data_IF_580852274840
#
_entry.id   IF_580852274840
#
_cell.length_a   1.000
_cell.length_b   1.000
_cell.length_c   1.000
_cell.angle_alpha   90.00
_cell.angle_beta   90.00
_cell.angle_gamma   90.00
#
_symmetry.space_group_name_H-M   'P 1'
#
loop_
_entity.id
_entity.type
_entity.pdbx_description
1 polymer ?
#
# COMPACT_ATOMS: atom_id res chain seq x y z
N UNK A 1 -29.39 -30.17 31.54
CA UNK A 1 -30.74 -30.42 30.93
C UNK A 1 -31.12 -29.55 30.22
N UNK A 2 -30.91 -30.56 28.73
CA UNK A 2 -32.31 -30.62 27.86
C UNK A 2 -32.99 -29.11 26.62
N UNK A 3 -32.62 -28.58 25.93
CA UNK A 3 -32.78 -29.18 24.62
C UNK A 3 -32.22 -28.46 23.48
N UNK A 4 -31.61 -29.42 22.44
CA UNK A 4 -31.34 -28.85 21.12
C UNK A 4 -32.67 -28.67 20.02
N UNK A 5 -32.08 -27.87 19.18
CA UNK A 5 -33.32 -28.27 17.83
C UNK A 5 -32.33 -27.24 16.84
N UNK A 6 -31.59 -27.66 15.82
CA UNK A 6 -31.49 -27.88 14.65
C UNK A 6 -32.79 -28.60 13.64
N UNK A 7 -32.81 -28.55 12.55
CA UNK A 7 -32.39 -27.68 11.32
C UNK A 7 -33.41 -26.99 9.82
N UNK A 8 -32.39 -26.54 8.85
CA UNK A 8 -32.73 -26.28 8.05
C UNK A 8 -34.01 -25.60 7.20
N UNK A 9 -33.94 -24.72 6.11
CA UNK A 9 -34.57 -24.95 5.01
C UNK A 9 -34.09 -24.43 4.01
N UNK A 10 -33.93 -25.38 2.69
CA UNK A 10 -33.41 -25.81 1.55
C UNK A 10 -34.01 -25.74 0.68
N UNK A 11 -34.31 -24.45 -0.32
CA UNK A 11 -35.45 -24.65 -1.59
C UNK A 11 -34.57 -23.97 -3.05
N UNK A 12 -33.75 -23.89 -3.77
CA UNK A 12 -34.56 -25.04 -4.77
C UNK A 12 -35.19 -23.72 -5.94
N UNK A 13 -35.01 -23.52 -7.15
CA UNK A 13 -34.45 -23.66 -8.38
C UNK A 13 -34.86 -22.98 -9.24
N UNK A 14 -34.53 -22.87 -10.31
CA UNK A 14 -35.02 -22.65 -12.10
C UNK A 14 -34.58 -20.85 -12.54
N UNK A 15 -34.43 -20.51 -13.36
CA UNK A 15 -34.16 -21.01 -14.48
C UNK A 15 -33.70 -19.46 -15.22
N UNK A 16 -33.26 -19.93 -16.58
CA UNK A 16 -32.56 -19.87 -18.08
C UNK A 16 -31.71 -18.80 -18.26
N UNK A 17 -30.83 -19.90 -19.64
CA UNK A 17 -30.36 -20.35 -20.53
C UNK A 17 -30.56 -18.61 -21.42
N UNK A 18 -29.38 -18.57 -22.07
CA UNK A 18 -29.38 -17.82 -23.72
C UNK A 18 -28.22 -17.81 -24.06
N UNK A 19 -28.08 -18.92 -25.33
CA UNK A 19 -27.11 -19.25 -26.29
C UNK A 19 -26.78 -18.12 -27.50
N UNK A 20 -25.95 -18.34 -28.07
CA UNK A 20 -25.44 -17.22 -28.75
C UNK A 20 -24.34 -18.22 -29.37
N UNK A 21 -24.44 -19.03 -30.28
CA UNK A 21 -23.39 -19.76 -31.15
C UNK A 21 -23.80 -18.81 -32.63
N UNK A 22 -22.41 -18.13 -33.19
CA UNK A 22 -22.18 -18.17 -34.21
C UNK A 22 -21.01 -18.59 -34.66
N UNK A 23 -20.62 -19.95 -35.61
CA UNK A 23 -20.01 -20.73 -36.63
C UNK A 23 -19.79 -19.86 -37.77
N UNK A 24 -18.25 -19.76 -38.58
CA UNK A 24 -18.36 -20.37 -39.93
C UNK A 24 -17.36 -19.73 -40.46
N UNK A 25 -16.05 -20.08 -41.16
CA UNK A 25 -15.31 -19.21 -42.24
C UNK A 25 -14.12 -20.22 -42.40
N UNK A 26 -14.22 -21.74 -42.84
CA UNK A 26 -12.87 -22.25 -43.34
C UNK A 26 -12.61 -21.42 -44.88
N UNK A 27 -11.41 -21.81 -44.91
CA UNK A 27 -10.87 -20.98 -46.11
C UNK A 27 -9.45 -22.12 -46.04
N UNK A 28 -9.28 -23.09 -46.41
CA UNK A 28 -8.44 -24.05 -47.38
C UNK A 28 -8.36 -23.92 -48.55
N UNK A 29 -6.82 -23.16 -49.04
CA UNK A 29 -6.04 -23.37 -50.37
C UNK A 29 -5.00 -23.92 -50.04
N UNK A 30 -5.15 -24.90 -51.63
CA UNK A 30 -3.78 -26.24 -51.45
C UNK A 30 -2.35 -25.44 -52.14
N UNK A 31 -1.50 -26.60 -51.59
CA UNK A 31 -0.05 -26.20 -52.32
C UNK A 31 -0.20 -26.23 -53.69
N UNK A 32 1.10 -25.88 -54.29
CA UNK A 32 1.62 -24.98 -55.26
C UNK A 32 2.88 -25.35 -55.04
N UNK A 33 3.59 -26.75 -55.86
CA UNK A 33 5.16 -26.59 -55.61
C UNK A 33 6.05 -25.63 -56.68
N UNK A 34 6.72 -25.18 -56.60
CA UNK A 34 8.20 -24.63 -56.93
C UNK A 34 9.56 -24.78 -57.22
N UNK A 35 9.47 -25.01 -58.14
CA UNK A 35 11.02 -25.81 -59.26
C UNK A 35 12.13 -25.05 -58.20
N UNK A 36 12.97 -25.49 -57.75
CA UNK A 36 14.22 -25.41 -57.48
C UNK A 36 15.02 -24.69 -57.97
N UNK A 37 15.65 -23.66 -58.47
CA UNK A 37 17.22 -23.34 -59.26
C UNK A 37 18.66 -23.41 -58.71
N UNK A 38 19.25 -24.13 -59.61
CA UNK A 38 20.75 -24.79 -59.26
C UNK A 38 21.64 -23.20 -58.34
N UNK A 39 22.79 -23.99 -57.68
CA UNK A 39 23.39 -23.31 -57.08
C UNK A 39 24.71 -21.93 -57.51
N UNK A 40 24.32 -21.06 -57.08
CA UNK A 40 25.48 -19.97 -57.41
C UNK A 40 26.41 -19.85 -56.38
N UNK A 41 27.15 -19.28 -56.81
CA UNK A 41 28.92 -20.00 -56.17
C UNK A 41 28.69 -18.42 -55.03
N UNK A 42 28.95 -18.98 -53.86
CA UNK A 42 28.86 -17.95 -52.53
C UNK A 42 30.48 -17.08 -53.45
N UNK A 43 30.46 -16.03 -52.65
CA UNK A 43 32.07 -15.18 -52.90
C UNK A 43 32.47 -15.31 -51.42
N UNK A 44 33.61 -15.76 -50.83
CA UNK A 44 33.97 -15.91 -49.17
C UNK A 44 34.34 -14.47 -49.14
N UNK A 45 33.81 -13.88 -48.49
CA UNK A 45 34.13 -12.91 -47.66
C UNK A 45 34.73 -13.03 -46.67
N UNK A 46 35.83 -13.02 -46.62
CA UNK A 46 36.31 -12.87 -44.79
C UNK A 46 36.14 -11.84 -44.06
N UNK A 47 35.73 -12.18 -42.91
CA UNK A 47 35.17 -11.30 -41.78
C UNK A 47 36.15 -10.50 -41.06
N UNK A 48 35.84 -8.86 -40.86
CA UNK A 48 36.10 -8.24 -40.30
C UNK A 48 36.24 -8.27 -39.47
N UNK A 49 37.34 -7.56 -38.35
CA UNK A 49 37.28 -7.75 -37.05
C UNK A 49 35.95 -6.66 -35.97
N UNK A 50 35.26 -7.59 -35.55
CA UNK A 50 34.33 -7.31 -34.72
C UNK A 50 35.20 -5.80 -34.01
N UNK A 51 33.98 -4.84 -33.76
CA UNK A 51 34.84 -4.19 -32.56
C UNK A 51 34.58 -4.70 -30.94
N UNK A 52 35.73 -4.43 -30.81
CA UNK A 52 35.84 -4.63 -29.04
C UNK A 52 35.10 -3.83 -28.40
N UNK A 53 33.48 -3.99 -28.05
CA UNK A 53 33.68 -3.03 -26.87
C UNK A 53 33.74 -2.60 -25.60
N UNK A 54 34.09 -1.77 -25.47
CA UNK A 54 34.50 -1.80 -23.77
C UNK A 54 33.59 -1.94 -23.24
N UNK A 55 33.14 -2.80 -21.85
CA UNK A 55 32.26 -2.74 -21.11
C UNK A 55 32.25 -1.32 -20.43
N UNK A 56 30.95 -1.22 -20.65
CA UNK A 56 29.96 0.30 -20.19
C UNK A 56 30.50 0.13 -18.48
N UNK A 57 30.64 1.49 -17.67
CA UNK A 57 30.70 1.68 -16.47
C UNK A 57 29.93 0.63 -15.93
N UNK A 58 29.96 -0.13 -14.57
CA UNK A 58 29.19 -0.73 -13.69
C UNK A 58 28.52 0.97 -13.08
N UNK A 59 26.81 0.84 -12.70
CA UNK A 59 26.59 1.97 -12.56
C UNK A 59 26.77 1.94 -10.84
N UNK A 60 27.43 3.33 -10.50
CA UNK A 60 27.10 3.78 -9.18
C UNK A 60 26.20 3.39 -8.40
N UNK A 61 26.03 2.93 -6.81
CA UNK A 61 25.17 2.58 -5.88
C UNK A 61 24.37 3.45 -5.62
N UNK A 62 23.36 3.66 -5.65
CA UNK A 62 21.87 4.57 -5.12
C UNK A 62 22.20 4.75 -3.84
N UNK A 63 22.21 6.28 -3.38
CA UNK A 63 21.90 6.26 -1.68
C UNK A 63 20.82 5.62 -0.95
N UNK A 64 21.50 4.84 -0.02
CA UNK A 64 20.63 4.19 1.40
C UNK A 64 19.33 4.91 1.81
N UNK A 65 18.46 4.62 1.48
CA UNK A 65 17.47 5.93 2.22
C UNK A 65 17.08 5.13 3.86
N UNK A 66 18.04 6.39 4.88
CA UNK A 66 17.84 5.84 6.08
C UNK A 66 16.58 6.76 7.20
N UNK A 67 15.96 5.77 7.55
CA UNK A 67 14.86 5.73 8.49
C UNK A 67 15.49 7.01 9.92
N UNK A 68 14.36 8.56 9.73
CA UNK A 68 15.01 9.09 10.75
C UNK A 68 13.25 9.55 11.55
N UNK A 69 13.32 8.99 12.10
CA UNK A 69 11.92 9.37 12.87
C UNK A 69 11.89 10.80 13.50
N UNK A 70 10.48 11.07 13.37
CA UNK A 70 10.02 12.59 13.52
C UNK A 70 9.96 12.77 14.96
N UNK A 71 10.60 14.03 15.20
CA UNK A 71 10.11 14.36 17.02
C UNK A 71 8.92 15.23 16.62
N UNK A 72 8.45 15.36 15.67
CA UNK A 72 7.42 17.14 15.90
C UNK A 72 5.83 16.38 14.63
N UNK A 73 4.40 16.73 15.05
CA UNK A 73 4.12 16.23 14.14
C UNK A 73 3.89 17.39 13.20
N UNK A 74 4.28 18.84 13.28
CA UNK A 74 4.41 19.21 12.11
C UNK A 74 5.05 19.06 11.19
N UNK A 75 6.40 18.05 11.08
CA UNK A 75 7.20 17.76 9.92
C UNK A 75 7.02 16.41 10.09
N UNK A 76 5.98 15.87 10.20
CA UNK A 76 5.45 14.04 9.81
C UNK A 76 4.87 14.17 8.40
N UNK A 77 4.51 15.28 7.92
CA UNK A 77 4.02 15.10 6.38
C UNK A 77 4.18 15.92 5.70
N UNK A 78 4.60 16.09 4.11
CA UNK A 78 5.07 17.33 3.33
C UNK A 78 4.06 18.82 3.65
N UNK A 79 4.79 20.09 3.55
CA UNK A 79 4.37 21.06 3.82
C UNK A 79 3.23 21.39 3.15
N UNK A 80 2.89 21.21 1.62
CA UNK A 80 1.77 21.07 1.11
C UNK A 80 0.45 20.00 1.34
N UNK A 81 0.50 18.67 1.90
CA UNK A 81 -0.38 18.11 2.60
C UNK A 81 -0.63 19.10 3.96
N UNK A 82 -0.10 19.28 4.71
CA UNK A 82 -0.43 19.98 5.75
C UNK A 82 -1.46 21.33 5.50
N UNK A 83 -0.74 22.04 4.27
CA UNK A 83 -1.76 23.30 3.83
C UNK A 83 -3.11 23.13 3.34
N UNK A 84 -2.72 21.18 2.67
CA UNK A 84 -4.11 20.97 1.92
C UNK A 84 -4.89 20.81 3.39
N UNK A 85 -4.80 19.72 4.86
CA UNK A 85 -5.56 19.60 5.60
C UNK A 85 -5.94 20.83 6.47
N UNK A 86 -5.77 22.06 6.09
CA UNK A 86 -5.83 23.25 6.75
C UNK A 86 -6.97 23.92 6.18
N UNK A 87 -7.11 23.72 4.58
CA UNK A 87 -8.00 23.71 3.71
C UNK A 87 -9.38 23.08 3.91
N UNK A 88 -8.86 22.20 4.44
CA UNK A 88 -10.28 21.10 4.85
C UNK A 88 -10.96 21.40 6.34
N UNK A 89 -10.34 22.65 7.13
CA UNK A 89 -10.59 23.18 8.15
C UNK A 89 -9.94 22.06 9.44
N UNK A 90 -9.26 21.25 9.27
CA UNK A 90 -8.54 19.99 9.85
C UNK A 90 -7.29 21.08 10.63
N UNK A 91 -6.99 20.95 12.12
CA UNK A 91 -6.33 21.52 12.37
C UNK A 91 -5.60 19.82 13.56
N UNK A 92 -4.04 20.28 13.79
CA UNK A 92 -3.24 19.96 14.23
C UNK A 92 -3.86 19.88 15.53
N UNK A 93 -4.30 18.71 16.28
CA UNK A 93 -4.52 19.03 17.78
C UNK A 93 -3.62 17.86 18.83
N UNK A 94 -3.60 17.17 18.52
CA UNK A 94 -2.67 15.52 19.42
C UNK A 94 -1.25 15.77 18.65
N UNK A 95 -0.51 15.52 19.48
CA UNK A 95 0.89 14.93 19.65
C UNK A 95 1.76 16.03 19.85
N UNK A 96 2.84 15.95 20.06
CA UNK A 96 4.10 17.16 19.78
C UNK A 96 4.49 18.15 18.79
N UNK A 97 4.01 19.41 18.89
CA UNK A 97 4.13 20.29 18.55
C UNK A 97 2.46 20.79 17.94
N UNK A 98 1.51 19.35 18.55
CA UNK A 98 0.26 20.42 18.78
C UNK A 98 -0.76 21.42 19.43
N UNK A 99 -1.81 21.49 19.05
CA UNK A 99 -2.99 22.16 20.21
C UNK A 99 -2.28 21.89 21.48
N UNK A 100 -3.03 20.93 21.21
CA UNK A 100 -2.79 19.96 22.89
C UNK A 100 -1.89 19.02 23.26
N UNK A 101 -1.26 19.00 22.26
CA UNK A 101 0.18 18.25 22.69
C UNK A 101 -0.38 16.16 22.95
N UNK A 102 0.60 15.92 24.23
CA UNK A 102 0.21 14.51 24.00
C UNK A 102 -1.15 14.64 25.54
N UNK A 103 -1.63 15.36 25.71
CA UNK A 103 -2.49 15.19 26.24
C UNK A 103 -3.99 15.21 25.57
N UNK A 104 -3.86 15.36 23.99
CA UNK A 104 -5.27 15.04 23.94
C UNK A 104 -5.04 13.14 23.89
N UNK A 105 -4.42 12.38 24.18
CA UNK A 105 -4.88 10.91 24.22
C UNK A 105 -4.90 10.42 25.62
N UNK A 106 -6.02 9.76 25.90
CA UNK A 106 -6.42 9.39 27.55
C UNK A 106 -5.26 8.02 27.50
N UNK A 107 -4.65 7.63 26.61
CA UNK A 107 -3.67 6.34 26.78
C UNK A 107 -2.78 6.65 25.85
N UNK A 108 -1.54 6.18 25.88
CA UNK A 108 -0.78 6.01 24.49
C UNK A 108 -1.25 4.90 23.68
N UNK A 109 -0.65 5.29 22.66
CA UNK A 109 -1.36 4.29 21.57
C UNK A 109 -0.06 3.42 21.09
N UNK A 110 -0.73 2.04 20.34
CA UNK A 110 0.38 1.31 19.98
C UNK A 110 1.60 1.63 19.95
N UNK A 111 1.99 2.83 18.94
CA UNK A 111 2.79 3.38 18.07
C UNK A 111 3.71 3.84 19.27
N UNK A 112 3.18 4.94 19.56
CA UNK A 112 3.82 6.16 21.21
C UNK A 112 4.26 4.57 21.98
N UNK A 113 4.00 3.58 22.19
CA UNK A 113 4.42 2.32 23.38
C UNK A 113 5.54 1.90 23.08
N UNK A 114 6.11 2.14 21.75
CA UNK A 114 7.48 1.27 20.94
C UNK A 114 8.10 2.69 20.86
N UNK A 115 7.94 3.54 21.33
CA UNK A 115 8.88 4.95 21.07
C UNK A 115 8.66 5.99 19.92
N UNK A 116 7.20 5.62 19.58
CA UNK A 116 6.52 6.33 18.49
C UNK A 116 6.12 7.84 19.03
N UNK A 117 5.52 8.20 17.82
CA UNK A 117 4.88 9.38 17.52
C UNK A 117 3.41 9.21 17.02
N UNK A 118 2.38 9.99 17.69
CA UNK A 118 0.90 9.79 17.48
C UNK A 118 0.59 11.40 17.16
N UNK A 119 -0.17 12.10 15.93
CA UNK A 119 -0.29 12.93 15.14
C UNK A 119 -1.88 13.49 14.76
N UNK A 120 -2.57 13.83 15.65
CA UNK A 120 -4.17 13.83 14.78
C UNK A 120 -4.45 15.14 14.03
N UNK A 121 -5.01 15.23 13.44
CA UNK A 121 -5.59 15.88 12.50
C UNK A 121 -7.41 16.30 12.70
N UNK A 122 -7.93 16.88 12.85
CA UNK A 122 -9.37 16.88 12.99
C UNK A 122 -9.89 18.61 13.16
N UNK A 123 -11.26 18.26 13.37
CA UNK A 123 -11.72 19.16 13.47
C UNK A 123 -12.43 19.55 14.63
N UNK A 124 -12.29 20.54 15.92
CA UNK A 124 -13.13 20.71 17.36
C UNK A 124 -13.98 20.23 17.16
N UNK A 125 -14.91 19.65 18.00
CA UNK A 125 -16.34 19.16 18.25
C UNK A 125 -17.24 18.99 16.96
N UNK A 126 -16.37 18.48 15.75
CA UNK A 126 -16.80 17.52 14.89
C UNK A 126 -16.72 16.35 15.02
N UNK A 127 -17.49 15.27 15.22
CA UNK A 127 -17.38 14.06 15.02
C UNK A 127 -17.41 13.35 13.68
N UNK A 128 -16.24 12.12 13.30
CA UNK A 128 -15.50 11.69 12.60
C UNK A 128 -15.25 12.30 11.17
N UNK A 129 -14.37 13.65 11.84
CA UNK A 129 -13.61 14.44 10.92
C UNK A 129 -11.86 14.15 11.79
N UNK A 130 -11.94 13.07 12.17
CA UNK A 130 -10.27 12.88 12.32
C UNK A 130 -9.41 11.38 11.70
N UNK A 131 -8.14 12.28 11.40
CA UNK A 131 -7.26 11.65 10.76
C UNK A 131 -5.64 10.90 12.04
N UNK A 132 -5.30 10.31 12.42
CA UNK A 132 -4.63 9.47 13.12
C UNK A 132 -3.71 9.12 12.65
N UNK A 133 -2.27 9.81 12.31
CA UNK A 133 -1.29 9.27 12.15
C UNK A 133 0.00 9.17 12.77
N UNK A 134 0.17 7.71 12.57
CA UNK A 134 1.57 7.60 13.66
C UNK A 134 3.08 6.79 13.22
N UNK A 135 4.05 7.02 13.56
CA UNK A 135 5.17 6.77 13.06
C UNK A 135 6.13 6.17 14.29
N UNK A 136 6.36 4.93 14.55
CA UNK A 136 7.72 3.98 15.30
C UNK A 136 8.62 4.03 14.94
N UNK A 137 9.95 3.73 15.55
CA UNK A 137 11.02 3.42 14.92
C UNK A 137 10.66 1.55 15.43
N UNK A 138 11.09 0.57 14.83
CA UNK A 138 11.12 -1.17 14.82
C UNK A 138 12.59 -1.48 15.35
N UNK A 139 12.94 -2.51 15.87
CA UNK A 139 13.74 -3.49 15.68
C UNK A 139 13.24 -4.83 15.16
N UNK A 140 14.20 -5.73 15.32
CA UNK A 140 13.67 -7.05 14.80
C UNK A 140 12.51 -8.19 15.30
N UNK A 141 12.73 -7.55 16.99
CA UNK A 141 12.34 -7.96 17.50
C UNK A 141 10.48 -7.04 17.93
N UNK A 142 10.50 -6.31 18.28
CA UNK A 142 9.32 -5.07 18.10
C UNK A 142 8.59 -4.98 16.59
N UNK A 143 9.23 -5.22 15.55
CA UNK A 143 8.70 -5.97 14.36
C UNK A 143 7.43 -6.87 14.57
N UNK A 144 8.70 -7.93 14.64
CA UNK A 144 7.95 -9.36 15.00
C UNK A 144 6.73 -9.80 15.69
N UNK A 145 6.73 -8.98 17.02
CA UNK A 145 5.28 -8.65 17.80
C UNK A 145 4.23 -7.88 17.12
N UNK A 146 4.32 -6.16 16.70
CA UNK A 146 3.70 -5.47 15.73
C UNK A 146 2.92 -6.62 14.68
N UNK A 147 3.71 -7.35 14.15
CA UNK A 147 3.00 -8.05 13.03
C UNK A 147 1.74 -8.97 13.55
N UNK A 148 2.38 -9.78 14.37
CA UNK A 148 2.11 -10.98 15.21
C UNK A 148 0.41 -10.15 15.90
N UNK A 149 0.71 -9.08 16.56
CA UNK A 149 -0.50 -8.19 17.75
C UNK A 149 -1.55 -7.88 16.32
N UNK A 150 -1.13 -7.18 15.02
CA UNK A 150 -2.02 -6.60 14.03
C UNK A 150 -2.59 -7.83 13.29
N UNK A 151 -2.29 -9.36 13.25
CA UNK A 151 -3.04 -10.40 12.66
C UNK A 151 -3.82 -10.95 13.67
N UNK A 152 -3.40 -10.88 14.81
CA UNK A 152 -4.26 -11.37 16.06
C UNK A 152 -5.39 -10.42 16.33
N UNK A 153 -5.49 -9.23 16.04
CA UNK A 153 -6.55 -8.32 15.98
C UNK A 153 -7.25 -8.13 14.62
N UNK A 154 -7.03 -9.09 13.89
CA UNK A 154 -8.06 -9.48 12.52
C UNK A 154 -7.26 -8.34 11.84
N UNK A 155 -6.31 -7.50 11.03
CA UNK A 155 -5.89 -6.71 10.10
C UNK A 155 -5.86 -8.05 8.62
N UNK A 156 -5.84 -7.24 7.95
CA UNK A 156 -5.79 -7.67 6.60
C UNK A 156 -4.51 -8.02 5.88
N UNK A 157 -3.60 -8.79 5.02
CA UNK A 157 -2.23 -8.25 4.88
C UNK A 157 -2.96 -7.87 3.61
N UNK A 158 -2.10 -6.95 3.02
CA UNK A 158 -1.91 -6.80 1.33
C UNK A 158 -0.48 -6.55 0.85
N UNK A 159 -0.46 -7.08 -0.36
CA UNK A 159 0.68 -7.41 -1.09
C UNK A 159 1.16 -6.20 -1.56
N UNK A 160 2.81 -6.33 -1.29
CA UNK A 160 3.17 -4.89 -2.04
C UNK A 160 4.69 -5.37 -3.01
N UNK A 161 4.66 -4.05 -3.53
CA UNK A 161 5.86 -5.02 -4.58
C UNK A 161 7.32 -4.87 -4.13
N UNK A 162 7.31 -3.94 -3.10
CA UNK A 162 8.96 -3.75 -2.03
C UNK A 162 8.93 -4.73 -0.93
N UNK A 163 9.63 -4.46 0.11
CA UNK A 163 9.94 -5.65 1.33
C UNK A 163 9.01 -4.76 2.11
N UNK A 164 8.54 -4.13 2.13
CA UNK A 164 7.13 -3.62 3.26
C UNK A 164 6.31 -4.91 3.50
N UNK A 165 5.55 -4.90 4.61
CA UNK A 165 4.45 -5.50 4.92
C UNK A 165 3.36 -4.80 4.75
N UNK A 166 2.48 -4.68 4.52
CA UNK A 166 0.76 -4.12 4.47
C UNK A 166 -0.28 -4.69 5.27
N UNK A 167 -0.37 -3.92 6.23
CA UNK A 167 -2.20 -4.40 7.44
C UNK A 167 -3.03 -3.21 7.63
N UNK A 168 -3.53 -3.90 7.08
CA UNK A 168 -5.38 -2.75 6.96
C UNK A 168 -6.85 -3.32 7.25
N UNK A 169 -7.87 -2.69 7.25
CA UNK A 169 -8.96 -2.67 7.54
C UNK A 169 -10.02 -1.64 6.95
N UNK A 170 -10.50 -2.12 5.98
CA UNK A 170 -11.26 -0.38 4.77
C UNK A 170 -12.29 0.09 5.76
N UNK A 171 -12.94 -0.49 6.93
CA UNK A 171 -13.97 0.18 7.50
C UNK A 171 -15.35 0.31 6.81
N UNK A 172 -16.41 0.95 7.23
CA UNK A 172 -17.49 1.55 6.89
C UNK A 172 -17.87 2.36 6.51
N UNK A 173 -18.32 3.02 5.76
CA UNK A 173 -18.71 4.67 5.57
C UNK A 173 -19.69 4.98 6.35
N UNK A 174 -18.98 5.68 7.21
CA UNK A 174 -19.96 6.53 8.56
C UNK A 174 -20.04 5.18 9.49
N UNK A 175 -19.32 4.32 9.76
CA UNK A 175 -19.11 3.42 10.46
C UNK A 175 -17.85 2.73 10.82
N UNK A 176 -17.01 1.96 10.91
CA UNK A 176 -15.64 1.48 11.27
C UNK A 176 -14.82 2.30 10.97
N UNK A 177 -13.89 2.78 11.26
CA UNK A 177 -12.91 3.50 10.63
C UNK A 177 -11.66 2.63 9.18
N UNK A 178 -11.23 3.63 8.56
CA UNK A 178 -10.61 2.46 7.96
C UNK A 178 -8.89 2.96 8.41
N UNK A 179 -8.62 1.88 8.46
CA UNK A 179 -7.37 2.09 8.84
C UNK A 179 -5.98 0.98 8.25
N UNK A 180 -4.92 1.77 8.12
CA UNK A 180 -3.81 1.55 7.12
C UNK A 180 -2.44 1.13 7.44
N UNK A 181 -1.78 0.17 7.78
CA UNK A 181 -0.44 0.20 8.33
C UNK A 181 0.84 -0.72 7.66
N UNK A 182 2.06 0.13 7.64
CA UNK A 182 2.96 -0.11 6.43
C UNK A 182 4.26 -0.81 8.02
N UNK A 183 4.75 -1.41 7.60
CA UNK A 183 5.93 -1.89 8.43
C UNK A 183 7.14 -2.21 7.15
N UNK A 184 7.79 -1.46 7.41
CA UNK A 184 9.61 -1.47 6.88
C UNK A 184 10.34 -2.86 8.11
N UNK A 185 11.69 -2.88 7.73
CA UNK A 185 12.63 -3.27 8.78
C UNK A 185 12.67 -2.40 9.72
N UNK A 186 12.79 -1.49 9.95
CA UNK A 186 13.06 -0.31 10.91
C UNK A 186 12.05 0.50 11.49
N UNK A 187 10.55 0.77 10.75
CA UNK A 187 9.59 1.71 10.92
C UNK A 187 7.97 1.21 11.07
N UNK A 188 7.40 1.20 11.95
CA UNK A 188 5.73 1.49 11.71
C UNK A 188 5.62 2.45 11.20
N UNK A 189 4.65 2.94 10.08
CA UNK A 189 4.37 3.65 10.08
C UNK A 189 2.61 3.14 10.24
N UNK A 190 1.49 4.54 10.83
CA UNK A 190 -0.02 3.56 10.88
C UNK A 190 -0.64 5.21 10.15
N UNK A 191 -2.01 4.69 9.78
CA UNK A 191 -2.86 6.02 9.57
C UNK A 191 -4.12 5.44 9.69
N UNK A 192 -4.95 5.87 10.63
CA UNK A 192 -6.46 5.61 11.08
C UNK A 192 -7.19 6.90 10.57
N UNK A 193 -7.78 6.68 9.42
CA UNK A 193 -9.40 7.91 9.40
C UNK A 193 -10.58 6.99 9.58
N UNK A 194 -11.01 8.19 10.45
CA UNK A 194 -12.61 7.98 10.98
C UNK A 194 -13.12 7.96 9.96
N UNK A 195 -13.53 8.56 8.86
CA UNK A 195 -14.20 8.11 7.26
C UNK A 195 -13.50 6.94 7.01
N UNK A 196 -14.54 5.85 6.98
CA UNK A 196 -13.93 4.22 6.81
C UNK A 196 -14.96 4.07 5.52
N UNK A 197 -14.77 3.08 4.52
CA UNK A 197 -14.92 2.47 3.22
C UNK A 197 -13.93 2.49 2.61
N UNK A 198 -13.87 2.90 1.38
CA UNK A 198 -12.86 2.74 0.14
C UNK A 198 -12.47 3.68 -0.07
N UNK A 199 -12.81 4.89 0.43
CA UNK A 199 -12.00 6.34 -0.07
C UNK A 199 -10.99 6.66 0.97
N UNK A 200 -11.55 6.30 1.93
CA UNK A 200 -10.90 6.75 3.22
C UNK A 200 -9.89 5.80 3.09
N UNK A 201 -9.87 4.31 3.32
CA UNK A 201 -8.97 3.41 2.88
C UNK A 201 -7.76 3.59 2.14
N UNK A 202 -7.95 4.39 0.70
CA UNK A 202 -7.24 4.57 -0.40
C UNK A 202 -6.33 5.93 -0.09
N UNK A 203 -6.75 6.97 0.84
CA UNK A 203 -6.46 8.38 1.66
C UNK A 203 -5.58 7.91 2.62
N UNK A 204 -5.93 6.38 3.39
CA UNK A 204 -4.80 6.17 4.85
C UNK A 204 -4.07 5.58 4.00
N UNK A 205 -3.75 4.74 2.60
CA UNK A 205 -2.90 3.99 1.98
C UNK A 205 -1.69 5.92 1.71
N UNK A 206 -2.12 6.56 0.49
CA UNK A 206 -1.58 7.19 0.05
C UNK A 206 -0.94 8.45 1.03
N UNK A 207 -1.40 8.61 2.45
CA UNK A 207 -0.95 9.18 4.23
C UNK A 207 0.13 8.78 4.17
N UNK A 208 -0.24 7.60 4.42
CA UNK A 208 0.95 6.60 4.82
C UNK A 208 2.11 6.55 3.90
N UNK A 209 1.97 6.64 2.75
CA UNK A 209 3.36 6.64 1.62
C UNK A 209 4.12 7.95 2.03
N UNK A 210 3.22 8.91 2.21
CA UNK A 210 3.44 10.48 2.24
C UNK A 210 4.45 10.60 3.62
N UNK A 211 4.17 10.13 4.60
CA UNK A 211 4.87 9.33 6.00
C UNK A 211 6.38 9.22 5.88
N UNK A 212 6.28 7.99 4.94
CA UNK A 212 7.10 7.11 4.72
C UNK A 212 8.17 8.00 4.15
N UNK A 213 7.76 8.70 3.29
CA UNK A 213 8.60 9.28 2.27
C UNK A 213 9.11 10.50 3.12
N UNK A 214 8.52 11.02 4.25
CA UNK A 214 9.03 12.08 4.90
C UNK A 214 9.91 11.80 5.59
N UNK A 215 10.37 10.36 6.58
CA UNK A 215 10.50 9.71 7.52
C UNK A 215 12.14 9.14 7.00
N UNK A 216 12.07 8.87 5.47
CA UNK A 216 13.26 8.21 4.75
C UNK A 216 13.79 9.49 3.91
N UNK A 217 13.26 11.22 3.92
CA UNK A 217 13.97 12.05 3.35
C UNK A 217 13.93 11.83 1.65
N UNK A 218 12.74 11.31 0.99
CA UNK A 218 12.45 11.16 -0.04
C UNK A 218 11.29 12.15 -0.73
N UNK A 219 10.41 12.71 0.77
CA UNK A 219 9.67 14.06 0.55
C UNK A 219 10.03 15.17 1.20
N UNK A 220 10.01 16.15 0.98
CA UNK A 220 9.97 17.91 1.68
C UNK A 220 8.28 17.99 1.71
#
# INVERSE_FOLDING_TARGET
MVTAFRPRRASRLVSALAAGLLAVGLGACADQPVEAPDPIAEPTTTPEPEPTTEPEPEPEPEPELVFTMPSDCTEILPAARVASLEVQNLQLLGGPGSIYGDEFFFDETPEQLVGGISCVWGQEGVDLSTILLSVAPLNAATRAQTIDDLIAQGYIAYDRDDSSLAYGLIGDAGGPPAIYNLITNDAWFSMLNSLGGQAGFDESILLTEELRGVAYGALE
#
